data_IF_134906710454
#
_entry.id   IF_134906710454
#
_cell.length_a   1.000
_cell.length_b   1.000
_cell.length_c   1.000
_cell.angle_alpha   90.00
_cell.angle_beta   90.00
_cell.angle_gamma   90.00
#
_symmetry.space_group_name_H-M   'P 1'
#
loop_
_entity.id
_entity.type
_entity.pdbx_description
1 polymer ?
#
# COMPACT_ATOMS: atom_id res chain seq x y z
N UNK A 1 33.70 -12.39 -15.48
CA UNK A 1 32.64 -11.83 -16.07
C UNK A 1 31.08 -12.83 -16.17
N UNK A 2 31.46 -14.27 -17.00
CA UNK A 2 30.39 -14.88 -16.92
C UNK A 2 29.62 -15.36 -15.81
N UNK A 3 30.32 -15.72 -14.36
CA UNK A 3 29.59 -15.92 -12.97
C UNK A 3 28.62 -14.92 -12.52
N UNK A 4 29.19 -13.50 -12.86
CA UNK A 4 28.63 -12.43 -11.94
C UNK A 4 27.26 -12.21 -12.77
N UNK A 5 27.02 -11.98 -14.23
CA UNK A 5 26.02 -12.16 -14.74
C UNK A 5 25.05 -13.10 -14.74
N UNK A 6 25.57 -14.59 -14.49
CA UNK A 6 24.50 -15.50 -13.87
C UNK A 6 23.81 -15.14 -12.34
N UNK A 7 24.28 -14.58 -11.59
CA UNK A 7 24.70 -14.27 -9.99
C UNK A 7 23.37 -13.10 -10.32
N UNK A 8 23.85 -12.06 -10.54
CA UNK A 8 23.00 -10.60 -10.97
C UNK A 8 21.43 -10.92 -11.96
N UNK A 9 21.57 -11.83 -12.59
CA UNK A 9 20.20 -12.46 -13.32
C UNK A 9 19.31 -13.09 -12.34
N UNK A 10 19.88 -14.09 -11.81
CA UNK A 10 19.44 -15.20 -10.88
C UNK A 10 19.49 -14.30 -9.38
N UNK A 11 19.77 -13.09 -9.31
CA UNK A 11 18.40 -12.16 -8.04
C UNK A 11 18.22 -11.61 -8.32
N UNK A 12 18.04 -11.21 -9.88
CA UNK A 12 16.71 -10.12 -10.32
C UNK A 12 15.48 -10.51 -10.29
N UNK A 13 16.32 -12.18 -11.16
CA UNK A 13 14.73 -12.98 -11.00
C UNK A 13 14.33 -12.99 -9.38
N UNK A 14 14.83 -13.77 -8.32
CA UNK A 14 13.96 -13.68 -7.31
C UNK A 14 13.46 -12.55 -6.82
N UNK A 15 14.35 -11.17 -6.98
CA UNK A 15 13.32 -9.92 -6.57
C UNK A 15 12.60 -9.82 -7.58
N UNK A 16 12.23 -10.51 -8.76
CA UNK A 16 10.94 -9.71 -9.09
C UNK A 16 10.18 -10.96 -9.17
N UNK A 17 10.28 -12.47 -8.29
CA UNK A 17 9.35 -13.36 -7.99
C UNK A 17 8.88 -13.12 -6.53
N UNK A 18 9.70 -12.98 -6.04
CA UNK A 18 8.83 -11.86 -4.78
C UNK A 18 7.82 -10.16 -4.47
N UNK A 19 7.39 -10.31 -5.32
CA UNK A 19 6.13 -9.39 -5.70
C UNK A 19 6.23 -8.63 -4.42
N UNK A 20 6.40 -8.84 -3.28
CA UNK A 20 6.10 -8.43 -2.17
C UNK A 20 8.18 -7.38 -1.59
N UNK A 21 8.57 -7.20 -2.48
CA UNK A 21 9.49 -6.25 -2.14
C UNK A 21 9.83 -5.71 -1.14
N UNK A 22 10.40 -5.40 -0.22
CA UNK A 22 10.97 -4.47 0.89
C UNK A 22 12.11 -3.39 0.97
N UNK A 23 12.63 -3.82 0.04
CA UNK A 23 14.00 -3.44 -0.13
C UNK A 23 13.99 -1.53 -0.22
N UNK A 24 13.01 -1.17 -0.83
CA UNK A 24 12.77 0.46 -1.17
C UNK A 24 12.03 0.91 0.26
N UNK A 25 11.27 0.44 1.15
CA UNK A 25 10.50 0.72 2.06
C UNK A 25 10.83 0.01 3.19
N UNK A 26 11.86 0.91 4.49
CA UNK A 26 12.39 -0.31 5.11
C UNK A 26 11.17 -0.62 6.34
N UNK A 27 10.47 0.43 6.63
CA UNK A 27 9.11 0.62 7.68
C UNK A 27 7.72 -0.19 7.37
N UNK A 28 7.51 -1.10 6.48
CA UNK A 28 6.65 -1.58 5.88
C UNK A 28 6.30 -3.05 5.92
N UNK A 29 7.41 -3.90 6.50
CA UNK A 29 7.10 -5.36 7.22
C UNK A 29 6.89 -4.59 8.59
N UNK A 30 7.63 -3.41 9.56
CA UNK A 30 6.42 -3.42 10.69
C UNK A 30 4.83 -2.91 10.70
N UNK A 31 4.79 -2.44 9.83
CA UNK A 31 3.26 -1.76 9.58
C UNK A 31 2.36 -3.57 9.16
N UNK A 32 2.93 -3.97 8.44
CA UNK A 32 2.21 -5.26 8.08
C UNK A 32 1.95 -5.88 9.18
N UNK A 33 3.31 -5.99 10.03
CA UNK A 33 2.98 -6.99 11.38
C UNK A 33 2.11 -5.92 12.16
N UNK A 34 1.97 -5.23 12.63
CA UNK A 34 1.06 -4.04 13.39
C UNK A 34 -0.29 -4.33 13.17
N UNK A 35 -0.21 -4.26 11.54
CA UNK A 35 -1.81 -5.04 11.49
C UNK A 35 -2.40 -5.78 11.13
N UNK A 36 -1.44 -6.86 11.22
CA UNK A 36 -2.16 -8.39 11.27
C UNK A 36 -3.14 -8.76 11.78
N UNK A 37 -3.76 -9.13 11.09
CA UNK A 37 -5.29 -9.73 11.75
C UNK A 37 -5.19 -11.62 11.27
N UNK A 38 -6.16 -12.01 12.25
CA UNK A 38 -6.32 -13.77 11.67
C UNK A 38 -6.73 -14.36 10.20
N UNK A 39 -6.52 -12.90 9.08
CA UNK A 39 -6.68 -13.53 7.91
C UNK A 39 -6.20 -12.33 6.76
N UNK A 40 -5.55 -12.35 5.78
CA UNK A 40 -5.48 -11.58 4.89
C UNK A 40 -6.19 -10.71 4.63
N UNK A 41 -7.40 -10.83 4.66
CA UNK A 41 -8.91 -9.56 4.39
C UNK A 41 -8.66 -8.78 5.69
N UNK A 42 -8.49 -8.89 7.22
CA UNK A 42 -8.28 -8.46 8.04
C UNK A 42 -7.42 -7.41 8.18
N UNK A 43 -6.22 -8.12 7.97
CA UNK A 43 -4.61 -7.36 7.37
C UNK A 43 -4.84 -6.53 6.86
N UNK A 44 -5.43 -6.44 5.26
CA UNK A 44 -5.99 -5.16 4.68
C UNK A 44 -6.60 -4.38 5.14
N UNK A 45 -8.07 -4.73 6.01
CA UNK A 45 -9.02 -3.73 6.36
C UNK A 45 -8.50 -3.07 7.94
N UNK A 46 -7.10 -3.56 8.98
CA UNK A 46 -6.68 -3.03 9.67
C UNK A 46 -5.68 -1.62 8.71
N UNK A 47 -4.98 -2.14 7.80
CA UNK A 47 -4.65 -0.97 7.25
C UNK A 47 -5.08 -0.10 6.37
N UNK A 48 -6.12 -0.25 5.97
CA UNK A 48 -7.20 0.62 5.33
C UNK A 48 -7.52 1.63 6.41
N UNK A 49 -7.07 1.29 7.89
CA UNK A 49 -7.80 1.87 8.97
C UNK A 49 -6.33 2.99 9.59
N UNK A 50 -5.47 2.30 9.48
CA UNK A 50 -4.11 3.63 9.37
C UNK A 50 -3.59 4.52 8.69
N UNK A 51 -4.04 3.99 7.22
CA UNK A 51 -3.96 4.75 6.13
C UNK A 51 -4.78 6.12 6.24
N UNK A 52 -5.83 5.54 6.56
CA UNK A 52 -7.19 7.07 6.74
C UNK A 52 -6.85 7.59 7.88
N UNK A 53 -5.92 6.97 8.86
CA UNK A 53 -5.66 7.76 10.28
C UNK A 53 -4.47 8.85 9.57
N UNK A 54 -3.41 8.20 9.17
CA UNK A 54 -1.70 8.75 8.68
C UNK A 54 -2.85 9.96 7.67
N UNK A 55 -3.30 9.77 6.62
CA UNK A 55 -3.83 10.74 5.64
C UNK A 55 -4.63 11.69 6.39
N UNK A 56 -5.54 11.85 7.47
CA UNK A 56 -6.23 12.61 7.55
C UNK A 56 -4.76 13.92 8.97
N UNK A 57 -3.96 12.55 9.51
CA UNK A 57 -2.65 13.39 10.43
C UNK A 57 -1.72 13.89 9.61
N UNK A 58 -1.65 13.55 8.13
CA UNK A 58 -0.56 14.65 7.20
C UNK A 58 -1.21 15.43 7.12
N UNK A 59 -2.50 16.02 6.93
CA UNK A 59 -3.08 17.57 6.36
C UNK A 59 -2.36 18.82 6.95
N UNK A 60 -1.84 19.55 6.12
CA UNK A 60 -1.71 20.76 6.52
C UNK A 60 0.31 20.75 7.27
N UNK A 61 0.43 19.30 7.18
CA UNK A 61 2.46 19.42 7.01
C UNK A 61 2.68 19.66 5.99
N UNK A 62 4.54 19.26 6.00
CA UNK A 62 4.83 19.56 4.26
C UNK A 62 5.99 19.10 4.19
N UNK A 63 6.32 18.56 2.79
CA UNK A 63 7.46 17.61 2.55
C UNK A 63 6.95 16.03 3.30
N UNK A 64 8.58 15.70 3.66
CA UNK A 64 8.15 14.08 3.92
C UNK A 64 8.32 14.37 6.10
N UNK A 65 7.21 15.26 6.01
CA UNK A 65 6.60 14.93 7.65
C UNK A 65 6.94 13.01 7.96
N UNK A 66 6.20 13.09 9.07
CA UNK A 66 6.54 11.70 9.40
C UNK A 66 4.76 11.00 9.14
N UNK A 67 3.81 11.58 9.20
CA UNK A 67 2.71 11.13 9.06
C UNK A 67 2.66 11.36 7.48
N UNK A 68 3.49 11.91 6.94
CA UNK A 68 3.26 11.37 5.10
C UNK A 68 4.13 10.29 5.30
N UNK A 69 5.49 9.77 5.57
CA UNK A 69 6.24 8.80 6.18
C UNK A 69 6.02 7.35 6.22
N UNK A 70 4.95 7.76 7.54
CA UNK A 70 4.20 6.70 8.10
C UNK A 70 3.19 5.94 7.07
N UNK A 71 2.31 7.06 6.41
CA UNK A 71 1.46 6.74 5.13
C UNK A 71 2.33 5.66 3.92
N UNK A 72 3.00 6.28 3.55
CA UNK A 72 4.02 5.85 2.54
C UNK A 72 4.26 4.12 3.11
N UNK A 73 5.13 4.13 4.08
CA UNK A 73 5.50 2.61 4.31
C UNK A 73 4.31 1.83 4.61
N UNK A 74 3.20 2.60 5.22
CA UNK A 74 1.73 2.10 5.26
C UNK A 74 1.03 0.94 3.82
N UNK A 75 1.16 1.80 2.82
CA UNK A 75 0.93 2.15 1.96
C UNK A 75 1.64 0.44 1.12
N UNK A 76 2.80 0.63 1.02
CA UNK A 76 3.27 -0.44 0.70
C UNK A 76 3.19 -1.81 1.64
N UNK A 77 2.98 -1.51 2.86
CA UNK A 77 2.47 -2.71 3.48
C UNK A 77 1.11 -3.16 2.97
N UNK A 78 0.18 -2.49 2.62
CA UNK A 78 -1.04 -2.36 2.26
C UNK A 78 -0.61 -3.19 0.82
N UNK A 79 0.05 -2.90 -0.41
CA UNK A 79 0.17 -3.67 -0.87
C UNK A 79 0.48 -5.06 -1.19
N UNK A 80 1.39 -4.89 0.24
CA UNK A 80 2.14 -6.66 0.23
C UNK A 80 0.68 -7.51 0.75
N UNK A 81 -0.40 -6.96 1.77
CA UNK A 81 -1.35 -7.58 1.89
C UNK A 81 -2.21 -7.81 1.13
N UNK A 82 -2.32 -7.96 0.07
CA UNK A 82 -2.85 -8.23 -1.13
C UNK A 82 -2.26 -9.70 -1.07
N UNK A 83 -1.31 -10.10 -0.68
CA UNK A 83 -0.94 -11.78 -1.27
C UNK A 83 -0.88 -12.30 -0.15
N UNK A 84 -1.66 -11.79 0.55
CA UNK A 84 -2.54 -12.57 2.09
C UNK A 84 -3.62 -13.15 1.90
N UNK A 85 -4.85 -12.86 0.64
CA UNK A 85 -5.61 -13.48 0.76
C UNK A 85 -5.86 -14.70 0.02
N UNK A 86 -6.78 -15.92 0.54
CA UNK A 86 -6.84 -16.87 -0.25
C UNK A 86 -6.79 -16.72 -1.83
N UNK A 87 -6.62 -18.56 -1.98
CA UNK A 87 -7.24 -18.18 -3.58
C UNK A 87 -8.71 -18.07 -4.39
N UNK A 88 -9.92 -19.00 -2.96
CA UNK A 88 -11.22 -18.81 -3.12
C UNK A 88 -11.42 -17.29 -3.28
N UNK A 89 -10.85 -16.33 -2.46
CA UNK A 89 -11.14 -14.80 -2.14
C UNK A 89 -10.78 -14.29 -3.71
N UNK A 90 -9.12 -14.69 -4.07
CA UNK A 90 -9.17 -13.98 -5.28
C UNK A 90 -9.53 -14.14 -6.46
N UNK A 91 -10.40 -15.60 -6.34
CA UNK A 91 -11.11 -16.00 -7.66
C UNK A 91 -12.95 -14.73 -7.70
N UNK A 92 -12.77 -14.14 -6.80
CA UNK A 92 -14.10 -13.88 -6.85
C UNK A 92 -14.31 -12.12 -7.20
N UNK A 93 -15.34 -11.49 -8.09
CA UNK A 93 -15.40 -10.30 -8.69
C UNK A 93 -15.02 -9.04 -7.70
N UNK A 94 -15.32 -9.20 -6.43
CA UNK A 94 -15.07 -8.43 -5.23
C UNK A 94 -13.93 -8.44 -4.95
N UNK A 95 -12.74 -8.98 -4.93
CA UNK A 95 -11.26 -9.21 -5.22
C UNK A 95 -10.63 -8.35 -6.68
N UNK A 96 -11.29 -8.59 -8.21
CA UNK A 96 -10.58 -8.22 -8.71
C UNK A 96 -11.19 -6.60 -8.68
N UNK A 97 -12.32 -6.33 -7.99
CA UNK A 97 -12.38 -4.85 -7.95
C UNK A 97 -11.62 -4.05 -6.79
N UNK A 98 -11.25 -4.95 -5.56
CA UNK A 98 -10.40 -4.40 -4.52
C UNK A 98 -8.73 -4.29 -5.41
N UNK A 99 -8.45 -5.04 -6.14
CA UNK A 99 -6.89 -4.90 -6.88
C UNK A 99 -7.29 -3.49 -7.70
N UNK A 100 -8.42 -3.35 -8.33
CA UNK A 100 -8.55 -2.19 -9.24
C UNK A 100 -8.60 -0.88 -8.44
N UNK A 101 -9.16 -0.97 -7.10
CA UNK A 101 -9.34 0.58 -6.20
C UNK A 101 -7.92 0.84 -5.74
N UNK A 102 -6.95 -0.51 -5.39
CA UNK A 102 -5.55 -0.63 -4.66
C UNK A 102 -4.55 0.29 -6.14
N UNK A 103 -4.98 -0.26 -7.49
CA UNK A 103 -3.97 0.68 -8.30
C UNK A 103 -4.60 2.30 -8.22
N UNK A 104 -6.07 2.16 -8.02
CA UNK A 104 -6.67 3.49 -7.95
C UNK A 104 -6.11 4.63 -6.64
N UNK A 105 -5.53 4.02 -6.28
CA UNK A 105 -4.91 4.42 -4.63
C UNK A 105 -3.45 4.72 -5.18
N UNK A 106 -3.09 3.69 -5.61
CA UNK A 106 -1.44 3.97 -6.03
C UNK A 106 -1.13 5.09 -7.20
N UNK A 107 -2.12 5.34 -8.14
CA UNK A 107 -2.05 6.61 -8.88
C UNK A 107 -2.32 8.03 -8.20
N UNK A 108 -3.20 7.84 -7.32
CA UNK A 108 -3.52 9.36 -6.03
C UNK A 108 -2.24 9.03 -4.97
N UNK A 109 -1.85 8.46 -5.10
CA UNK A 109 0.03 8.27 -3.95
C UNK A 109 1.02 8.72 -4.54
N UNK A 110 1.08 8.39 -5.71
CA UNK A 110 2.22 8.97 -6.50
C UNK A 110 2.23 10.35 -6.79
N UNK A 111 0.87 10.98 -7.07
CA UNK A 111 0.68 12.68 -7.06
C UNK A 111 0.91 13.19 -5.98
N UNK A 112 0.59 12.74 -4.82
CA UNK A 112 0.63 13.06 -3.24
C UNK A 112 2.07 13.18 -2.80
N UNK A 113 2.81 12.36 -3.55
CA UNK A 113 4.23 12.29 -3.27
C UNK A 113 5.22 13.30 -4.52
N UNK A 114 4.38 13.44 -5.73
CA UNK A 114 5.01 14.79 -6.42
C UNK A 114 4.44 16.15 -5.76
N UNK A 115 3.31 16.37 -5.33
CA UNK A 115 2.59 17.27 -4.54
C UNK A 115 2.87 17.64 -3.08
N UNK A 116 4.05 16.51 -2.16
CA UNK A 116 4.11 16.76 -0.71
C UNK A 116 4.57 18.35 -0.57
N UNK A 117 5.26 18.86 -1.35
CA UNK A 117 5.52 20.24 -1.15
C UNK A 117 4.43 21.73 -1.17
N UNK A 118 3.87 21.11 -2.26
CA UNK A 118 2.66 22.24 -2.51
C UNK A 118 1.34 21.92 -1.85
N UNK A 119 0.63 22.74 -0.61
CA UNK A 119 -0.12 22.78 0.24
C UNK A 119 -1.44 22.45 -0.11
N UNK A 120 -2.12 23.34 -1.04
CA UNK A 120 -3.37 23.32 -1.73
C UNK A 120 -3.33 21.68 -2.10
N UNK A 121 -2.50 21.50 -3.20
CA UNK A 121 -2.33 20.41 -3.53
C UNK A 121 -2.02 18.96 -2.58
N UNK A 122 -0.97 19.21 -1.73
CA UNK A 122 -1.20 17.74 -0.95
C UNK A 122 -2.21 17.16 -0.19
N UNK A 123 -2.98 18.78 0.63
CA UNK A 123 -4.20 18.21 1.30
C UNK A 123 -5.25 18.07 0.18
N UNK A 124 -5.47 18.40 -0.87
CA UNK A 124 -6.35 17.73 -2.16
C UNK A 124 -5.82 16.75 -2.20
N UNK A 125 -5.00 16.17 -2.35
CA UNK A 125 -4.64 14.78 -3.04
C UNK A 125 -5.00 13.63 -1.75
N UNK A 126 -4.60 14.04 0.21
CA UNK A 126 -4.84 13.39 1.15
C UNK A 126 -6.29 13.07 1.34
N UNK A 127 -6.85 14.56 1.20
CA UNK A 127 -8.38 14.00 0.86
C UNK A 127 -9.17 12.80 -0.19
N UNK A 128 -8.55 13.27 -1.10
CA UNK A 128 -9.07 11.61 -2.22
C UNK A 128 -8.48 10.45 -1.77
N UNK A 129 -7.29 10.72 -1.37
CA UNK A 129 -6.79 8.83 -0.85
C UNK A 129 -7.42 8.75 0.16
N UNK A 130 -7.98 9.30 1.39
CA UNK A 130 -8.69 8.80 2.44
C UNK A 130 -10.19 8.31 2.02
N UNK A 131 -10.60 9.29 0.95
CA UNK A 131 -11.83 8.67 0.28
C UNK A 131 -11.76 7.51 0.34
N UNK A 132 -10.78 7.28 -1.25
CA UNK A 132 -10.60 6.05 -1.75
C UNK A 132 -10.06 4.92 -1.15
N UNK A 133 -9.59 4.83 0.05
CA UNK A 133 -9.26 3.81 1.21
C UNK A 133 -10.36 3.49 1.88
N UNK A 134 -11.16 4.46 2.09
CA UNK A 134 -12.74 4.28 2.25
C UNK A 134 -13.70 2.96 1.63
N UNK A 135 -13.42 3.49 0.27
CA UNK A 135 -14.28 2.97 -1.04
C UNK A 135 -13.36 1.20 -1.12
N UNK A 136 -11.75 1.23 -0.84
CA UNK A 136 -11.27 -0.03 -0.70
C UNK A 136 -11.66 -0.92 -0.07
N UNK A 137 -11.75 -0.26 1.47
CA UNK A 137 -12.11 -0.73 2.76
C UNK A 137 -13.60 -2.13 2.44
N UNK A 138 -14.53 -0.69 1.93
CA UNK A 138 -16.19 -1.51 1.36
C UNK A 138 -15.90 -2.42 0.76
N UNK A 139 -15.37 -2.86 0.01
CA UNK A 139 -14.73 -3.18 -1.44
C UNK A 139 -14.27 -4.85 -0.84
N UNK A 140 -13.05 -4.50 0.11
CA UNK A 140 -12.52 -5.46 0.96
C UNK A 140 -13.37 -6.58 2.10
N UNK A 141 -14.27 -5.86 2.70
CA UNK A 141 -15.08 -6.49 3.37
C UNK A 141 -16.64 -7.22 3.03
N UNK A 142 -16.79 -7.17 1.64
CA UNK A 142 -17.13 -8.29 0.88
C UNK A 142 -16.43 -9.66 0.55
N UNK A 143 -15.08 -10.05 0.74
CA UNK A 143 -14.42 -10.64 0.56
C UNK A 143 -13.99 -11.82 2.23
N UNK A 144 -14.82 -11.05 3.50
CA UNK A 144 -15.15 -11.73 4.47
C UNK A 144 -15.79 -12.83 4.34
#
# INVERSE_FOLDING_TARGET
MRSLTRFLATAILVISLSGCSYLFWPRADEYLQKAKGATGVETILNLTTMLEASAKAARGGKGYDQSLNDLHNQFHALDNAFCGVTKEQAATPAYALAVTKEKELFAIFKRLWKYRGDQPQRDAHLDLFAQEVRELREVVQRLK
#
